data_IF_489187274395
#
_entry.id   IF_489187274395
#
_cell.length_a   1.000
_cell.length_b   1.000
_cell.length_c   1.000
_cell.angle_alpha   90.00
_cell.angle_beta   90.00
_cell.angle_gamma   90.00
#
_symmetry.space_group_name_H-M   'P 1'
#
loop_
_entity.id
_entity.type
_entity.pdbx_description
1 polymer ?
#
# COMPACT_ATOMS: atom_id res chain seq x y z
N UNK A 1 -0.95 14.51 10.98
CA UNK A 1 -1.48 13.20 10.41
C UNK A 1 -0.65 11.69 11.22
N UNK A 2 -0.91 10.85 11.20
CA UNK A 2 -0.58 9.69 11.70
C UNK A 2 0.62 8.92 11.56
N UNK A 3 1.25 8.10 12.23
CA UNK A 3 2.76 7.74 11.85
C UNK A 3 2.38 6.94 11.01
N UNK A 4 1.41 6.01 10.55
CA UNK A 4 1.14 5.23 8.97
C UNK A 4 0.85 6.51 8.00
N UNK A 5 0.36 7.58 8.20
CA UNK A 5 0.00 8.81 7.05
C UNK A 5 2.10 8.57 6.48
N UNK A 6 2.37 8.74 7.28
CA UNK A 6 3.66 9.82 7.47
C UNK A 6 4.48 8.89 6.74
N UNK A 7 4.86 7.15 7.00
CA UNK A 7 5.14 6.13 6.18
C UNK A 7 4.56 5.82 4.88
N UNK A 8 3.45 6.16 4.56
CA UNK A 8 2.80 5.60 3.45
C UNK A 8 3.05 6.75 2.48
N UNK A 9 3.02 8.39 2.85
CA UNK A 9 3.44 9.38 1.71
C UNK A 9 4.54 8.66 1.74
N UNK A 10 5.91 8.55 2.16
CA UNK A 10 7.67 8.77 2.21
C UNK A 10 7.60 7.58 1.55
N UNK A 11 6.23 6.76 1.57
CA UNK A 11 7.01 5.19 0.41
C UNK A 11 6.59 5.43 -1.11
N UNK A 12 5.22 6.37 -1.03
CA UNK A 12 5.17 6.72 -2.46
C UNK A 12 6.09 7.68 -3.29
N UNK A 13 6.42 8.53 -2.55
CA UNK A 13 7.16 9.46 -2.62
C UNK A 13 8.41 8.94 -3.44
N UNK A 14 9.29 8.38 -2.00
CA UNK A 14 10.20 6.98 -2.95
C UNK A 14 10.10 6.66 -4.15
N UNK A 15 9.11 6.03 -4.08
CA UNK A 15 8.57 5.21 -5.84
C UNK A 15 8.96 5.78 -6.38
N UNK A 16 8.12 7.46 -6.82
CA UNK A 16 8.12 8.40 -7.76
C UNK A 16 9.68 8.84 -7.99
N UNK A 17 10.33 9.30 -7.16
CA UNK A 17 11.52 9.59 -7.18
C UNK A 17 12.66 8.36 -7.43
N UNK A 18 12.43 7.46 -6.92
CA UNK A 18 13.30 6.00 -7.10
C UNK A 18 13.14 4.59 -7.50
N UNK A 19 11.85 4.79 -8.19
CA UNK A 19 11.25 3.29 -8.55
C UNK A 19 11.77 3.08 -9.35
N UNK A 20 11.63 1.96 -10.18
CA UNK A 20 12.08 0.93 -11.69
C UNK A 20 10.51 0.60 -11.99
N UNK A 21 9.66 1.18 -13.32
CA UNK A 21 8.79 0.65 -14.26
C UNK A 21 9.15 -0.90 -14.44
N UNK A 22 8.22 -1.64 -14.46
CA UNK A 22 7.65 -2.86 -14.67
C UNK A 22 7.57 -2.73 -16.14
N UNK A 23 8.41 -3.59 -17.02
CA UNK A 23 8.29 -3.21 -18.54
C UNK A 23 7.55 -4.17 -19.67
N UNK A 24 7.09 -5.02 -18.99
CA UNK A 24 6.95 -6.31 -19.29
C UNK A 24 5.65 -6.80 -18.57
N UNK A 25 4.27 -5.99 -18.48
CA UNK A 25 3.57 -5.85 -17.18
C UNK A 25 2.36 -7.07 -17.82
N UNK A 26 1.79 -7.89 -17.49
CA UNK A 26 0.88 -8.86 -18.07
C UNK A 26 -0.79 -7.83 -17.55
N UNK A 27 -1.14 -7.21 -16.76
CA UNK A 27 -1.95 -6.36 -16.95
C UNK A 27 -2.09 -5.30 -17.48
N UNK A 28 -3.37 -5.52 -17.82
CA UNK A 28 -4.06 -4.07 -19.03
C UNK A 28 -5.08 -3.40 -18.43
N UNK A 29 -5.00 -2.17 -19.30
CA UNK A 29 -6.09 -1.31 -18.37
C UNK A 29 -7.23 -1.49 -19.27
N UNK A 30 -8.83 -1.27 -19.09
CA UNK A 30 -10.32 -1.59 -19.82
C UNK A 30 -10.11 -1.31 -21.06
N UNK A 31 -9.18 -0.43 -21.25
CA UNK A 31 -8.75 -0.06 -22.70
C UNK A 31 -7.84 -0.24 -23.87
N UNK A 32 -7.04 -1.78 -22.98
CA UNK A 32 -6.56 -2.50 -23.30
C UNK A 32 -5.16 -2.21 -23.65
N UNK A 33 -4.59 -1.05 -23.13
CA UNK A 33 -3.15 -0.54 -22.70
C UNK A 33 -2.24 -1.52 -21.95
N UNK A 34 -1.12 -1.48 -22.22
CA UNK A 34 -0.57 -2.54 -20.62
C UNK A 34 -0.12 -1.55 -19.58
N UNK A 35 -0.78 -2.24 -18.62
CA UNK A 35 -0.57 -1.22 -16.73
C UNK A 35 0.93 -1.62 -16.50
N UNK A 36 1.64 -0.88 -16.68
CA UNK A 36 2.95 -1.30 -15.96
C UNK A 36 2.70 -0.34 -14.96
N UNK A 37 4.03 -0.99 -13.63
CA UNK A 37 3.87 -0.46 -12.50
C UNK A 37 5.02 0.22 -12.27
N UNK A 38 5.19 1.20 -11.14
CA UNK A 38 6.65 1.81 -10.83
C UNK A 38 6.64 1.00 -9.43
N UNK A 39 7.97 0.87 -9.30
CA UNK A 39 8.02 -0.35 -7.86
C UNK A 39 9.35 0.08 -7.07
N UNK A 40 9.88 0.15 -5.72
CA UNK A 40 11.36 -0.06 -5.16
C UNK A 40 11.23 -1.70 -4.86
N UNK A 41 12.41 -1.87 -4.61
CA UNK A 41 12.31 -3.62 -3.89
C UNK A 41 12.79 -3.31 -2.32
N UNK A 42 11.91 -4.12 -1.25
CA UNK A 42 12.27 -3.90 -0.17
C UNK A 42 11.88 -2.58 0.67
N UNK A 43 10.64 -2.69 1.16
CA UNK A 43 10.18 -1.27 1.56
C UNK A 43 9.99 -2.25 3.10
N UNK A 44 9.98 -1.36 4.67
CA UNK A 44 9.80 -2.29 5.72
C UNK A 44 9.12 -0.86 6.40
N UNK A 45 8.26 -1.38 7.51
CA UNK A 45 7.90 -0.74 8.84
C UNK A 45 7.11 -1.10 9.53
N UNK A 46 7.68 -1.04 11.06
CA UNK A 46 8.03 -0.90 11.94
C UNK A 46 6.47 -0.08 12.81
N UNK A 47 6.06 -0.88 13.57
CA UNK A 47 4.54 -0.26 14.48
C UNK A 47 4.88 -0.58 15.69
N UNK A 48 5.06 0.59 16.31
CA UNK A 48 4.91 0.30 18.14
C UNK A 48 3.85 0.39 18.60
N UNK A 49 2.92 -0.65 18.82
CA UNK A 49 0.88 -0.67 19.68
C UNK A 49 1.58 -0.09 20.73
N UNK A 50 2.26 0.19 21.36
CA UNK A 50 2.57 0.52 22.96
C UNK A 50 2.72 1.96 22.67
N UNK A 51 2.74 2.88 22.00
CA UNK A 51 2.93 4.51 21.32
C UNK A 51 1.68 4.77 20.47
N UNK A 52 0.64 3.94 20.66
CA UNK A 52 -0.63 3.88 20.12
C UNK A 52 -0.74 3.96 18.37
N UNK A 53 0.83 3.38 17.89
CA UNK A 53 1.10 3.88 16.21
C UNK A 53 0.10 2.07 15.35
N UNK A 54 -1.13 2.63 15.16
CA UNK A 54 -1.91 1.60 14.48
C UNK A 54 -1.55 1.66 12.89
N UNK A 55 -1.08 0.54 12.08
CA UNK A 55 -0.90 0.56 10.61
C UNK A 55 -2.29 0.55 9.86
N UNK A 56 -2.82 1.68 10.30
CA UNK A 56 -3.74 2.47 9.34
C UNK A 56 -3.73 3.52 9.05
N UNK A 57 -3.78 4.04 7.79
CA UNK A 57 -3.67 5.50 6.97
C UNK A 57 -5.13 6.04 7.19
N UNK A 58 -5.06 7.29 7.40
CA UNK A 58 -6.17 8.56 7.45
C UNK A 58 -6.18 9.04 6.49
N UNK A 59 -5.36 9.18 5.46
CA UNK A 59 -5.44 10.08 4.25
C UNK A 59 -6.89 9.60 3.65
N UNK A 60 -7.26 8.52 3.31
CA UNK A 60 -8.52 7.91 2.62
C UNK A 60 -9.51 7.00 3.84
N UNK A 61 -10.59 6.79 3.58
CA UNK A 61 -11.41 6.03 4.01
C UNK A 61 -10.78 4.22 3.69
N UNK A 62 -10.92 3.54 4.99
CA UNK A 62 -10.21 2.41 4.01
C UNK A 62 -11.65 1.19 4.01
N UNK A 63 -11.74 0.61 3.06
CA UNK A 63 -12.97 -0.67 3.82
C UNK A 63 -12.55 -1.24 5.09
N UNK A 64 -12.27 -0.98 5.96
CA UNK A 64 -11.95 -1.99 7.32
C UNK A 64 -13.09 -3.10 7.68
N UNK A 65 -14.13 -2.47 6.96
CA UNK A 65 -15.32 -3.95 7.78
C UNK A 65 -15.19 -5.15 6.56
N UNK A 66 -14.87 -4.83 5.39
CA UNK A 66 -14.58 -5.87 4.12
C UNK A 66 -13.40 -6.52 4.57
N UNK A 67 -12.59 -6.06 4.96
CA UNK A 67 -11.45 -6.53 5.31
C UNK A 67 -11.25 -7.13 6.67
N UNK A 68 -11.80 -7.25 7.82
CA UNK A 68 -12.17 -8.06 8.19
C UNK A 68 -13.24 -9.22 8.55
N UNK A 69 -14.15 -8.83 7.07
CA UNK A 69 -14.67 -10.64 6.93
C UNK A 69 -14.07 -11.36 6.20
N UNK A 70 -13.04 -10.36 5.58
CA UNK A 70 -11.79 -11.70 4.56
C UNK A 70 -11.27 -12.43 5.35
N UNK A 71 -10.56 -11.62 6.87
CA UNK A 71 -9.71 -11.77 7.93
C UNK A 71 -10.58 -13.09 8.02
N UNK A 72 -11.37 -13.31 8.67
CA UNK A 72 -12.26 -14.30 9.24
C UNK A 72 -12.88 -15.27 8.01
N UNK A 73 -12.98 -15.03 7.28
CA UNK A 73 -13.16 -16.17 6.30
C UNK A 73 -11.77 -16.68 5.99
N UNK A 74 -10.59 -16.59 5.74
CA UNK A 74 -9.71 -17.30 5.51
C UNK A 74 -8.86 -18.12 6.87
N UNK A 75 -9.14 -17.21 7.92
CA UNK A 75 -8.62 -18.15 9.51
C UNK A 75 -9.82 -18.56 9.96
N UNK A 76 -11.00 -18.23 10.23
CA UNK A 76 -12.18 -18.59 11.40
C UNK A 76 -12.56 -20.09 10.63
#
# INVERSE_FOLDING_TARGET
MTYADNIFKENIKNILENGVFSENARPKYKDGKIANSKYITGAFATYDLSKGQFPITTLRRIPIKSAIKELSWIYQ
#
